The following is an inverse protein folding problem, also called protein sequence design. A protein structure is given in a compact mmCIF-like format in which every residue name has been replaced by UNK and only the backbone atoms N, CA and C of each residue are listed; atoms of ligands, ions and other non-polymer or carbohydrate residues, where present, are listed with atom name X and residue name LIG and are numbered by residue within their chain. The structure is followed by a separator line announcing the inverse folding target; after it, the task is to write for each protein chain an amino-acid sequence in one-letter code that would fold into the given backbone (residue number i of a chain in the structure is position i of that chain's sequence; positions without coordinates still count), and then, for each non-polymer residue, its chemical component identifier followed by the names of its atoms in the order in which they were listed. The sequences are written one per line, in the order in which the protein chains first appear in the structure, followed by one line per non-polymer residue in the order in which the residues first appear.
data_IF_716572729206
#
_entry.id   IF_716572729206
#
_cell.length_a   1.000
_cell.length_b   1.000
_cell.length_c   1.000
_cell.angle_alpha   90.00
_cell.angle_beta   90.00
_cell.angle_gamma   90.00
#
_symmetry.space_group_name_H-M   'P 1'
#
loop_
_entity.id
_entity.type
_entity.pdbx_description
1 polymer ?
#
# COMPACT_ATOMS: atom_id res chain seq x y z
N UNK A 1 0.16 -13.72 -6.80
CA UNK A 1 0.60 -12.02 -7.55
C UNK A 1 2.00 -12.08 -7.11
N UNK A 2 2.17 -11.59 -6.12
CA UNK A 2 2.95 -11.17 -5.02
C UNK A 2 4.41 -12.27 -5.35
N UNK A 3 3.96 -13.07 -5.87
CA UNK A 3 5.46 -14.55 -5.62
C UNK A 3 6.25 -14.94 -4.44
N UNK A 4 4.89 -15.22 -3.18
CA UNK A 4 4.92 -16.01 -2.48
C UNK A 4 5.27 -17.15 -2.51
N UNK A 5 6.65 -17.54 -2.14
CA UNK A 5 7.07 -19.19 -2.11
C UNK A 5 6.53 -20.65 -1.69
N UNK A 6 5.35 -20.02 -0.84
CA UNK A 6 4.33 -20.66 -0.30
C UNK A 6 3.42 -21.50 -1.42
N UNK A 7 3.28 -20.93 -2.76
CA UNK A 7 2.44 -21.34 -3.70
C UNK A 7 3.22 -21.41 -5.14
N UNK A 8 3.26 -22.88 -5.61
CA UNK A 8 3.25 -22.75 -6.94
C UNK A 8 2.13 -22.81 -7.89
N UNK A 9 2.37 -22.08 -8.74
CA UNK A 9 1.50 -21.87 -10.07
C UNK A 9 1.46 -22.94 -11.12
N UNK A 10 0.59 -23.81 -11.19
CA UNK A 10 0.67 -25.42 -11.42
C UNK A 10 0.10 -25.25 -13.10
N UNK A 11 -0.76 -24.25 -13.60
CA UNK A 11 -1.23 -23.76 -14.56
C UNK A 11 -1.35 -22.67 -15.31
N UNK A 12 -1.58 -21.81 -16.16
CA UNK A 12 -2.07 -20.74 -16.66
C UNK A 12 -1.24 -19.33 -16.42
N UNK A 13 -1.12 -17.99 -16.81
CA UNK A 13 -0.23 -17.17 -17.16
C UNK A 13 -0.90 -15.81 -16.17
N UNK A 14 -0.10 -15.08 -15.81
CA UNK A 14 -0.20 -13.94 -14.88
C UNK A 14 0.52 -12.69 -16.19
N UNK A 15 -0.21 -12.16 -16.27
CA UNK A 15 0.61 -10.79 -17.49
C UNK A 15 0.15 -9.33 -16.52
N UNK A 16 1.38 -8.69 -16.42
CA UNK A 16 1.32 -7.58 -16.02
C UNK A 16 1.90 -6.29 -16.73
N UNK A 17 1.19 -4.96 -17.54
CA UNK A 17 1.76 -4.60 -18.64
C UNK A 17 1.91 -5.21 -19.86
N UNK A 18 1.59 -6.19 -20.19
CA UNK A 18 1.82 -7.70 -21.07
C UNK A 18 3.02 -8.42 -20.84
N UNK A 19 3.64 -8.30 -19.47
CA UNK A 19 4.97 -8.96 -18.80
C UNK A 19 4.04 -10.33 -17.97
N UNK A 20 5.10 -11.05 -18.64
CA UNK A 20 5.18 -12.09 -17.54
C UNK A 20 5.28 -12.43 -16.25
N UNK A 21 4.68 -12.37 -15.42
CA UNK A 21 4.71 -12.23 -13.70
C UNK A 21 5.61 -13.23 -13.20
N UNK A 22 5.19 -14.78 -13.72
CA UNK A 22 5.82 -15.61 -12.57
C UNK A 22 7.28 -16.07 -12.68
N UNK A 23 7.87 -16.09 -13.35
CA UNK A 23 9.29 -16.03 -13.23
C UNK A 23 9.97 -14.65 -12.70
N UNK A 24 9.38 -13.48 -12.21
CA UNK A 24 9.73 -12.27 -11.62
C UNK A 24 9.58 -12.78 -10.16
N UNK A 25 10.84 -11.90 -9.44
CA UNK A 25 10.76 -11.79 -7.99
C UNK A 25 9.80 -10.75 -6.94
N UNK A 26 9.76 -11.13 -6.30
CA UNK A 26 8.51 -9.89 -5.62
C UNK A 26 9.10 -8.45 -5.85
N UNK A 27 10.80 -8.44 -5.71
CA UNK A 27 10.95 -6.95 -5.62
C UNK A 27 11.14 -6.52 -7.15
N UNK A 28 11.34 -7.52 -8.12
CA UNK A 28 11.01 -6.86 -9.59
C UNK A 28 9.61 -6.73 -9.59
N UNK A 29 8.80 -7.16 -8.90
CA UNK A 29 6.94 -6.85 -9.39
C UNK A 29 6.78 -5.47 -8.50
N UNK A 30 7.31 -5.31 -7.43
CA UNK A 30 7.20 -4.39 -6.65
C UNK A 30 7.87 -2.92 -7.15
N UNK A 31 9.14 -2.95 -8.09
CA UNK A 31 9.66 -2.36 -8.64
C UNK A 31 8.71 -2.09 -9.94
N UNK A 32 8.18 -2.87 -10.88
CA UNK A 32 7.29 -2.50 -11.75
C UNK A 32 6.05 -2.09 -11.65
N UNK A 33 5.95 -1.89 -10.12
CA UNK A 33 4.75 -1.33 -9.54
C UNK A 33 3.15 -1.59 -9.47
N UNK A 34 3.61 -2.73 -8.39
CA UNK A 34 2.92 -3.43 -7.92
C UNK A 34 3.11 -3.52 -6.41
N UNK A 35 1.98 -2.68 -5.70
CA UNK A 35 1.68 -2.54 -4.39
C UNK A 35 0.86 -3.77 -3.34
N UNK A 36 1.16 -4.35 -2.73
CA UNK A 36 0.28 -5.33 -1.65
C UNK A 36 0.88 -4.50 -0.07
N UNK A 37 -0.69 -4.36 0.16
CA UNK A 37 -1.20 -4.13 2.02
C UNK A 37 -1.07 -5.56 2.29
N UNK A 38 -0.29 -5.77 3.55
CA UNK A 38 -0.31 -6.72 4.15
C UNK A 38 -1.02 -6.75 5.33
N UNK A 39 -1.85 -8.21 5.73
CA UNK A 39 -2.75 -8.19 6.76
C UNK A 39 -2.29 -7.94 8.10
N UNK A 40 -1.27 -8.01 8.39
CA UNK A 40 -0.70 -7.90 9.25
C UNK A 40 1.03 -6.73 9.19
N UNK A 41 1.36 -6.04 8.99
CA UNK A 41 2.54 -5.20 8.60
C UNK A 41 3.91 -5.76 9.93
N UNK A 42 4.35 -6.25 9.41
CA UNK A 42 6.24 -6.44 9.93
C UNK A 42 6.49 -4.86 10.74
N UNK A 43 7.05 -4.88 11.63
CA UNK A 43 7.91 -4.51 12.53
C UNK A 43 9.66 -4.36 12.13
N UNK A 44 9.88 -3.76 11.60
CA UNK A 44 11.23 -3.07 11.27
C UNK A 44 12.76 -2.86 11.73
N UNK A 45 12.73 -2.75 13.30
CA UNK A 45 13.59 -2.51 13.82
C UNK A 45 14.86 -1.67 13.45
N UNK A 46 15.21 -0.53 13.66
CA UNK A 46 16.70 0.32 12.89
C UNK A 46 16.49 0.83 11.46
N UNK A 47 15.32 1.02 10.78
CA UNK A 47 14.86 1.20 9.58
C UNK A 47 13.83 2.47 10.07
N UNK A 48 13.79 3.51 10.41
CA UNK A 48 12.82 4.84 10.00
C UNK A 48 11.41 4.79 9.02
N UNK A 49 10.38 4.84 9.15
CA UNK A 49 9.37 5.19 8.10
C UNK A 49 9.78 5.79 7.14
N UNK A 50 10.30 6.95 6.99
CA UNK A 50 11.12 7.86 6.46
C UNK A 50 11.81 7.50 5.60
N UNK A 51 12.85 6.65 5.95
CA UNK A 51 13.75 6.19 5.17
C UNK A 51 13.68 4.75 4.49
N UNK A 52 12.65 4.63 5.08
CA UNK A 52 12.03 2.94 4.47
C UNK A 52 11.82 3.03 2.62
N UNK A 53 10.14 4.45 2.93
CA UNK A 53 9.89 5.05 2.24
C UNK A 53 10.74 5.45 1.10
N UNK A 54 11.58 6.85 1.69
CA UNK A 54 12.29 7.15 0.34
C UNK A 54 13.52 5.89 -0.09
N UNK A 55 14.03 5.52 -0.07
CA UNK A 55 14.47 4.08 -0.46
C UNK A 55 13.84 3.34 -1.66
N UNK A 56 12.59 3.48 -1.35
CA UNK A 56 11.57 2.36 -1.81
C UNK A 56 11.13 3.52 -3.37
N UNK A 57 10.93 4.10 -2.70
CA UNK A 57 10.76 5.25 -4.34
C UNK A 57 12.01 5.73 -4.83
N UNK A 58 13.06 5.75 -4.82
CA UNK A 58 14.20 5.80 -5.44
C UNK A 58 14.61 4.49 -6.13
N UNK A 59 14.51 3.48 -5.37
CA UNK A 59 14.18 1.66 -6.18
C UNK A 59 13.87 2.25 -7.34
N UNK A 60 11.93 2.38 -7.09
CA UNK A 60 11.31 2.36 -8.06
C UNK A 60 11.37 3.07 -9.11
N UNK A 61 12.27 4.67 -8.95
CA UNK A 61 11.96 5.46 -10.08
C UNK A 61 13.51 5.41 -10.48
N UNK A 62 14.27 4.48 -10.41
CA UNK A 62 15.58 4.52 -10.76
C UNK A 62 16.85 5.60 -10.78
N UNK A 63 16.42 6.79 -9.55
CA UNK A 63 16.97 7.86 -9.50
C UNK A 63 16.62 8.24 -8.27
N UNK A 64 17.84 8.95 -7.80
CA UNK A 64 17.51 9.73 -6.43
C UNK A 64 17.15 10.91 -6.75
N UNK A 65 15.98 11.20 -5.22
CA UNK A 65 15.23 12.19 -5.28
C UNK A 65 15.61 13.32 -4.00
N UNK A 66 15.23 14.22 -4.80
CA UNK A 66 15.59 15.74 -3.58
C UNK A 66 15.28 15.82 -2.64
N UNK A 67 15.72 15.94 -1.42
CA UNK A 67 15.65 15.28 0.13
C UNK A 67 14.07 16.39 0.34
N UNK A 68 13.91 17.62 -0.45
CA UNK A 68 13.31 18.88 0.11
C UNK A 68 11.95 18.65 -0.61
N UNK A 69 11.95 17.84 -1.77
CA UNK A 69 10.52 17.60 -2.81
C UNK A 69 10.00 16.54 -1.69
N UNK A 70 10.86 15.68 -1.10
CA UNK A 70 10.42 14.14 -0.38
C UNK A 70 9.97 14.33 0.26
N UNK A 71 10.57 15.43 1.37
CA UNK A 71 10.23 15.42 2.63
C UNK A 71 8.94 16.35 2.97
N UNK A 72 8.19 17.61 1.49
CA UNK A 72 7.13 18.39 1.90
C UNK A 72 5.97 17.52 1.20
N UNK A 73 6.47 16.18 0.42
CA UNK A 73 5.54 14.99 -0.41
C UNK A 73 5.06 14.23 0.98
N UNK A 74 5.94 13.89 1.81
CA UNK A 74 5.64 12.95 2.62
C UNK A 74 4.76 13.65 3.63
N UNK A 75 5.10 14.97 4.16
CA UNK A 75 4.78 15.77 5.25
C UNK A 75 2.87 15.64 4.59
N UNK A 76 2.68 15.82 3.37
CA UNK A 76 1.53 16.37 2.98
C UNK A 76 0.68 15.04 2.70
N UNK A 77 1.23 13.90 2.29
CA UNK A 77 0.73 12.84 2.63
C UNK A 77 0.26 12.01 4.06
N UNK A 78 1.30 12.44 4.95
CA UNK A 78 0.68 12.23 6.66
C UNK A 78 -0.34 13.01 7.02
N UNK A 79 -0.25 14.69 6.33
CA UNK A 79 -1.33 15.14 6.72
C UNK A 79 -3.00 14.84 6.22
N UNK A 80 -3.09 13.68 5.08
CA UNK A 80 -4.03 13.36 4.64
C UNK A 80 -4.72 12.76 5.77
N UNK A 81 -3.68 11.62 6.24
CA UNK A 81 -4.01 10.35 7.34
C UNK A 81 -3.84 10.78 8.02
N UNK A 82 -4.06 12.19 8.62
CA UNK A 82 -4.35 12.24 10.38
C UNK A 82 -2.87 11.57 11.31
N UNK A 83 -1.52 11.77 10.56
CA UNK A 83 -0.51 11.46 10.83
C UNK A 83 0.79 12.05 11.89
N UNK A 84 1.17 12.06 13.03
CA UNK A 84 2.12 13.14 13.41
C UNK A 84 3.43 12.78 12.34
N UNK A 85 3.69 13.94 12.16
CA UNK A 85 5.56 14.53 11.29
C UNK A 85 6.33 13.30 12.17
N UNK A 86 6.43 13.10 13.45
CA UNK A 86 7.54 12.27 14.45
C UNK A 86 7.32 11.40 14.16
N UNK A 87 5.85 10.38 13.62
CA UNK A 87 6.30 8.77 13.08
C UNK A 87 7.03 8.57 11.65
N UNK A 88 7.66 9.76 11.17
CA UNK A 88 8.36 9.29 9.93
C UNK A 88 9.58 9.31 10.39
N UNK A 89 10.48 9.48 11.40
CA UNK A 89 11.33 9.13 12.49
C UNK A 89 11.32 8.31 13.39
N UNK A 90 10.53 7.14 13.37
CA UNK A 90 10.08 6.22 14.05
C UNK A 90 10.62 5.17 13.48
N UNK A 91 10.78 3.70 13.99
CA UNK A 91 11.25 2.80 13.27
C UNK A 91 10.01 1.93 12.40
N UNK A 92 10.02 1.60 11.31
CA UNK A 92 8.59 1.35 10.12
C UNK A 92 7.90 0.27 11.26
N UNK A 93 7.05 0.09 11.49
CA UNK A 93 5.41 -0.35 12.31
C UNK A 93 6.57 -0.79 13.96
N UNK A 94 7.50 -0.81 14.52
CA UNK A 94 7.67 -1.08 15.56
C UNK A 94 6.69 0.26 17.07
N UNK A 95 6.01 -0.40 17.86
CA UNK A 95 5.31 -0.09 18.82
C UNK A 95 4.16 0.77 18.12
N UNK A 96 4.12 0.89 16.83
CA UNK A 96 2.87 1.68 16.36
C UNK A 96 1.44 0.43 16.31
N UNK A 97 0.59 0.94 17.31
CA UNK A 97 -0.96 0.56 17.09
C UNK A 97 -1.60 0.04 15.72
N UNK A 98 -2.61 -1.09 15.97
CA UNK A 98 -3.12 -1.54 14.34
C UNK A 98 -3.84 -0.16 13.78
N UNK A 99 -4.20 0.85 13.93
CA UNK A 99 -4.67 1.67 12.93
C UNK A 99 -3.87 2.62 12.63
N UNK A 100 -2.29 2.54 13.58
CA UNK A 100 -0.72 3.89 12.94
C UNK A 100 -0.16 2.63 12.08
N UNK A 101 -0.30 1.49 11.92
CA UNK A 101 0.51 0.75 10.86
C UNK A 101 -0.55 0.67 9.76
N UNK A 102 -1.89 0.58 9.44
CA UNK A 102 -2.40 0.66 8.80
C UNK A 102 -2.23 2.28 7.92
N UNK A 103 -2.48 3.37 8.94
CA UNK A 103 -2.28 4.57 8.40
C UNK A 103 -0.69 4.33 7.47
N UNK A 104 0.72 3.66 7.73
CA UNK A 104 1.81 3.78 7.70
C UNK A 104 1.88 2.74 6.67
N UNK A 105 0.90 2.12 6.08
CA UNK A 105 0.95 1.19 4.77
C UNK A 105 0.85 2.17 3.58
N UNK A 106 -1.02 3.20 4.15
CA UNK A 106 -1.76 3.90 3.17
C UNK A 106 -0.84 5.16 2.65
N UNK A 107 0.49 5.43 3.87
CA UNK A 107 1.57 6.49 3.04
C UNK A 107 2.20 5.89 2.08
N UNK A 108 2.63 4.64 2.51
CA UNK A 108 3.60 4.23 1.67
C UNK A 108 2.98 4.01 0.03
N UNK A 109 1.95 3.47 -0.17
CA UNK A 109 0.62 3.64 -1.09
C UNK A 109 0.83 5.25 -1.67
N UNK A 110 0.53 6.12 -1.03
CA UNK A 110 0.32 7.51 -1.79
C UNK A 110 1.79 8.23 -2.26
N UNK A 111 2.91 7.67 -1.19
CA UNK A 111 3.94 7.98 -1.70
C UNK A 111 4.39 7.13 -3.11
N UNK A 112 4.22 5.86 -2.49
CA UNK A 112 4.56 5.22 -4.05
C UNK A 112 3.70 5.06 -5.34
N UNK A 113 2.67 5.26 -5.80
CA UNK A 113 1.90 5.49 -6.39
C UNK A 113 1.90 4.40 -7.04
N UNK A 114 1.26 3.18 -6.97
CA UNK A 114 2.00 1.95 -7.57
C UNK A 114 0.39 2.43 -9.01
N UNK A 115 0.99 0.87 -10.03
CA UNK A 115 0.07 0.98 -11.21
C UNK A 115 -0.67 0.02 -10.49
N UNK A 116 -0.70 -1.19 -9.70
CA UNK A 116 -1.95 -1.74 -9.35
C UNK A 116 -1.57 -1.81 -7.82
N UNK A 117 -2.33 -1.44 -6.71
CA UNK A 117 -2.40 -1.79 -5.32
C UNK A 117 -3.22 -2.45 -5.26
N UNK A 118 -2.90 -3.61 -3.96
CA UNK A 118 -3.92 -4.92 -3.40
C UNK A 118 -3.92 -4.42 -2.01
N UNK A 119 -4.77 -4.02 -1.85
CA UNK A 119 -5.54 -4.12 -0.43
C UNK A 119 -5.91 -5.37 0.48
N UNK A 120 -5.39 -5.84 1.03
CA UNK A 120 -6.02 -7.12 1.74
C UNK A 120 -6.36 -7.06 3.19
N UNK A 121 -7.46 -6.83 3.36
CA UNK A 121 -8.05 -6.44 4.62
C UNK A 121 -7.79 -5.68 5.91
N UNK A 122 -7.34 -4.06 4.78
CA UNK A 122 -7.03 -3.52 5.23
C UNK A 122 -7.48 -2.38 6.32
N UNK A 123 -9.17 -2.32 6.33
CA UNK A 123 -10.07 -2.17 6.83
C UNK A 123 -10.31 -2.96 8.80
N UNK A 124 -10.15 -4.27 8.67
CA UNK A 124 -9.80 -5.43 9.91
C UNK A 124 -8.96 -5.15 10.89
N UNK A 125 -10.19 -4.65 12.48
CA UNK A 125 -9.69 -4.50 13.52
C UNK A 125 -9.38 -3.52 13.51
N UNK A 126 -10.20 -2.51 12.94
CA UNK A 126 -9.56 -1.01 12.98
C UNK A 126 -10.93 -0.11 13.73
N UNK A 127 -10.88 0.64 14.58
CA UNK A 127 -11.88 1.50 14.73
C UNK A 127 -12.84 2.55 13.34
N UNK A 128 -13.74 2.75 14.06
CA UNK A 128 -14.68 3.33 13.20
C UNK A 128 -13.53 5.41 11.93
N UNK A 129 -12.95 5.53 13.61
CA UNK A 129 -12.22 7.07 12.97
C UNK A 129 -10.67 6.60 11.93
N UNK A 130 -10.40 5.43 12.36
CA UNK A 130 -9.02 4.92 11.66
C UNK A 130 -9.63 4.11 9.95
N UNK A 131 -10.67 3.19 10.16
CA UNK A 131 -11.28 3.32 8.75
C UNK A 131 -11.68 4.51 7.76
N UNK A 132 -12.05 5.73 8.33
CA UNK A 132 -12.42 7.05 7.54
C UNK A 132 -11.34 7.84 6.89
N UNK A 133 -10.35 7.23 8.19
CA UNK A 133 -8.72 7.65 7.69
C UNK A 133 -8.26 7.36 6.45
N UNK A 134 -8.15 5.98 6.86
CA UNK A 134 -7.91 4.95 5.91
C UNK A 134 -8.32 5.18 4.50
N UNK A 135 -9.97 5.22 4.45
CA UNK A 135 -10.69 5.34 3.16
C UNK A 135 -10.12 6.54 2.76
N UNK A 136 -10.19 8.11 3.18
CA UNK A 136 -9.71 9.14 2.64
C UNK A 136 -8.28 8.64 1.73
N UNK A 137 -7.09 8.34 2.31
CA UNK A 137 -5.83 8.07 1.74
C UNK A 137 -6.42 7.41 0.67
N UNK A 138 -6.86 6.27 0.73
CA UNK A 138 -7.19 4.97 -0.92
C UNK A 138 -7.88 6.38 -1.62
N UNK A 139 -8.88 7.04 -1.23
CA UNK A 139 -9.46 7.76 -2.08
C UNK A 139 -8.74 9.20 -2.88
N UNK A 140 -7.63 9.46 -2.08
CA UNK A 140 -6.30 10.45 -2.52
C UNK A 140 -5.76 10.00 -3.46
N UNK A 141 -5.49 8.24 -3.26
CA UNK A 141 -4.71 7.41 -4.13
C UNK A 141 -5.28 7.73 -5.87
N UNK A 142 -6.80 7.15 -5.55
CA UNK A 142 -7.38 6.80 -6.88
C UNK A 142 -7.68 8.31 -7.38
N UNK A 143 -7.74 9.56 -6.75
CA UNK A 143 -7.68 11.18 -7.81
C UNK A 143 -6.74 11.02 -9.14
N UNK A 144 -6.03 10.60 -8.96
CA UNK A 144 -4.74 10.97 -10.30
C UNK A 144 -5.24 9.37 -11.31
N UNK A 145 -6.21 8.64 -10.90
CA UNK A 145 -6.63 7.56 -12.27
C UNK A 145 -5.59 6.74 -12.91
N UNK A 146 -4.40 7.12 -12.22
CA UNK A 146 -3.03 6.36 -12.92
C UNK A 146 -2.77 4.87 -12.49
N UNK A 147 -3.49 4.35 -11.49
CA UNK A 147 -3.13 2.77 -10.98
C UNK A 147 -4.72 1.95 -10.51
N UNK A 148 -4.82 0.70 -10.90
CA UNK A 148 -5.39 -0.05 -10.50
C UNK A 148 -5.81 -0.93 -8.91
N UNK A 149 -6.34 -0.57 -8.37
CA UNK A 149 -7.45 -0.59 -7.03
C UNK A 149 -7.76 -2.23 -6.92
N UNK A 150 -7.42 -3.53 -6.21
CA UNK A 150 -8.05 -4.48 -5.68
C UNK A 150 -8.53 -4.72 -4.09
N UNK A 151 -9.33 -4.00 -3.51
CA UNK A 151 -9.55 -4.31 -2.36
C UNK A 151 -10.11 -5.74 -2.19
N UNK A 152 -9.73 -6.27 -1.16
CA UNK A 152 -10.15 -7.27 -0.66
C UNK A 152 -10.84 -7.07 1.16
N UNK A 153 -11.94 -7.50 1.05
CA UNK A 153 -12.19 -6.72 2.52
C UNK A 153 -14.05 -7.64 2.92
N UNK A 154 -14.24 -7.83 4.23
CA UNK A 154 -15.09 -8.40 5.09
C UNK A 154 -16.51 -7.00 5.08
N UNK A 155 -15.85 -5.90 5.08
CA UNK A 155 -16.32 -4.92 5.70
C UNK A 155 -16.88 -3.83 4.49
N UNK A 156 -17.75 -3.30 4.15
CA UNK A 156 -18.12 -2.03 3.22
C UNK A 156 -18.22 -0.82 3.78
N UNK A 157 -17.34 -0.64 4.82
CA UNK A 157 -17.24 0.84 5.55
C UNK A 157 -16.11 1.20 4.80
N UNK A 158 -15.10 0.92 4.15
CA UNK A 158 -14.32 0.77 3.51
C UNK A 158 -14.49 1.58 1.87
N UNK A 159 -15.32 1.22 1.28
CA UNK A 159 -16.07 1.35 0.31
C UNK A 159 -16.85 2.60 -0.16
N UNK A 160 -17.47 2.85 1.15
CA UNK A 160 -18.60 4.14 0.91
C UNK A 160 -18.25 4.96 0.40
N UNK A 161 -16.93 5.77 0.62
CA UNK A 161 -16.33 6.61 -0.21
C UNK A 161 -15.57 6.22 -1.12
N UNK A 162 -15.47 5.26 -1.74
CA UNK A 162 -14.65 4.64 -3.35
C UNK A 162 -15.71 4.32 -3.91
N UNK A 163 -15.10 4.99 -5.72
CA UNK A 163 -15.51 4.95 -7.01
C UNK A 163 -15.25 3.12 -7.05
N UNK A 164 -16.24 2.59 -6.79
CA UNK A 164 -16.09 0.85 -7.78
C UNK A 164 -16.48 0.56 -8.58
N UNK A 165 -15.58 0.17 -9.44
CA UNK A 165 -15.98 -0.38 -10.92
C UNK A 165 -16.78 -1.35 -11.39
N UNK A 166 -16.17 -2.29 -10.52
CA UNK A 166 -16.39 -4.00 -10.43
C UNK A 166 -16.54 -4.68 -8.58
N UNK A 167 -17.48 -4.98 -8.58
CA UNK A 167 -17.83 -5.75 -7.37
C UNK A 167 -17.68 -7.22 -7.75
N UNK A 168 -17.12 -8.04 -6.99
CA UNK A 168 -17.07 -9.51 -6.56
C UNK A 168 -17.39 -10.21 -5.24
N UNK A 169 -18.47 -10.28 -5.62
CA UNK A 169 -19.10 -11.17 -4.40
C UNK A 169 -19.03 -12.86 -4.36
N UNK A 170 -18.13 -13.65 -3.37
CA UNK A 170 -17.92 -15.00 -3.32
C UNK A 170 -19.09 -15.63 -2.52
N UNK A 171 -19.88 -16.53 -3.05
CA UNK A 171 -21.08 -16.86 -2.06
C UNK A 171 -20.18 -18.51 -1.46
N UNK A 172 -20.04 -18.80 -1.13
CA UNK A 172 -19.81 -19.99 -0.57
C UNK A 172 -21.10 -21.02 0.03
N UNK A 173 -21.64 -21.79 -0.42
CA UNK A 173 -22.64 -22.59 -0.62
C UNK A 173 -22.29 -23.41 0.55
#
# INVERSE_FOLDING_TARGET
IMGSPRYEVTDGEILFKGKELLEETADQRAKDGIFLSFQNPLEVPGVSLRNFIRNAVEQRSGSRIKLWTFKKELEQAMEVLQMDPSYGDRDLNVGFSGGEKKKAEILQLLMLKPSLAILDETDSGLDVDAVRTVSKGVEEYQKDKKGALLIITHSTRILESLHVDLSLIHISE
#
